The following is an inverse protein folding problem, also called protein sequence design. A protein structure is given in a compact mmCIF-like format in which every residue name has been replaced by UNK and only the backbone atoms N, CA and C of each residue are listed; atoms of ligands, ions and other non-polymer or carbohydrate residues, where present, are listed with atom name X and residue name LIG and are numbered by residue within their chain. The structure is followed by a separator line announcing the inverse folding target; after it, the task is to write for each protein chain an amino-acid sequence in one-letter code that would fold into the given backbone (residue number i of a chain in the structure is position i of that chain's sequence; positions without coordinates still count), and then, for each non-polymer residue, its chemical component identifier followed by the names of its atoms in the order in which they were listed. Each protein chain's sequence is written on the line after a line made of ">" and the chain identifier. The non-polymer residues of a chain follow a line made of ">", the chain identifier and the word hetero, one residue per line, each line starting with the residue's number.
data_IF_402498085332
#
_entry.id   IF_402498085332
#
_cell.length_a   1.000
_cell.length_b   1.000
_cell.length_c   1.000
_cell.angle_alpha   90.00
_cell.angle_beta   90.00
_cell.angle_gamma   90.00
#
_symmetry.space_group_name_H-M   'P 1'
#
loop_
_entity.id
_entity.type
_entity.pdbx_description
1 polymer ?
#
# COMPACT_ATOMS: atom_id res chain seq x y z
N UNK A 1 -32.80 10.12 -74.30
CA UNK A 1 -33.94 9.48 -74.28
C UNK A 1 -34.09 9.28 -72.78
N UNK A 2 -35.40 9.94 -72.37
CA UNK A 2 -36.25 9.67 -71.25
C UNK A 2 -35.37 9.68 -69.58
N UNK A 3 -35.72 10.55 -69.12
CA UNK A 3 -36.95 10.51 -68.00
C UNK A 3 -36.68 9.80 -66.98
N UNK A 4 -36.74 9.54 -65.59
CA UNK A 4 -37.72 10.21 -64.64
C UNK A 4 -38.36 9.19 -63.58
N UNK A 5 -38.59 9.73 -62.45
CA UNK A 5 -39.63 8.87 -61.85
C UNK A 5 -39.18 8.26 -60.28
N UNK A 6 -39.17 8.69 -59.09
CA UNK A 6 -40.18 9.10 -58.53
C UNK A 6 -41.00 7.66 -57.46
N UNK A 7 -41.27 7.87 -56.74
CA UNK A 7 -41.62 6.83 -55.55
C UNK A 7 -41.38 7.18 -54.03
N UNK A 8 -42.79 8.06 -53.70
CA UNK A 8 -42.65 7.73 -51.92
C UNK A 8 -43.46 6.78 -51.80
N UNK A 9 -42.61 6.52 -50.04
CA UNK A 9 -42.61 5.07 -49.45
C UNK A 9 -43.49 5.81 -48.14
N UNK A 10 -44.03 6.09 -47.21
CA UNK A 10 -44.48 6.58 -45.77
C UNK A 10 -43.89 5.95 -44.79
N UNK A 11 -43.58 7.12 -44.05
CA UNK A 11 -43.39 6.21 -42.36
C UNK A 11 -44.47 5.86 -41.60
N UNK A 12 -44.27 5.15 -40.65
CA UNK A 12 -45.44 4.80 -39.42
C UNK A 12 -44.36 5.42 -37.99
N UNK A 13 -45.35 6.00 -37.71
CA UNK A 13 -44.79 6.79 -36.58
C UNK A 13 -44.91 5.52 -34.95
N UNK A 14 -43.90 5.61 -34.22
CA UNK A 14 -43.50 4.96 -33.12
C UNK A 14 -42.18 4.46 -32.37
N UNK A 15 -42.01 5.81 -31.94
CA UNK A 15 -40.52 5.44 -30.92
C UNK A 15 -41.24 5.11 -29.51
N UNK A 16 -40.30 4.09 -29.16
CA UNK A 16 -39.23 4.47 -28.25
C UNK A 16 -37.79 4.89 -28.29
N UNK A 17 -37.35 5.76 -27.87
CA UNK A 17 -36.35 6.07 -27.46
C UNK A 17 -35.21 5.19 -27.18
N UNK A 18 -33.70 4.40 -27.91
CA UNK A 18 -33.16 3.81 -27.69
C UNK A 18 -31.72 4.89 -27.82
N UNK A 19 -31.66 4.99 -26.37
CA UNK A 19 -30.70 6.37 -26.31
C UNK A 19 -28.83 4.89 -26.74
N UNK A 20 -28.22 6.06 -27.12
CA UNK A 20 -27.13 5.92 -27.99
C UNK A 20 -25.82 5.24 -26.59
N UNK A 21 -25.57 4.12 -26.85
CA UNK A 21 -24.37 3.48 -26.35
C UNK A 21 -23.35 3.89 -26.57
N UNK A 22 -22.65 5.00 -26.23
CA UNK A 22 -21.51 5.46 -26.21
C UNK A 22 -20.66 4.74 -25.52
N UNK A 23 -19.60 4.23 -26.00
CA UNK A 23 -18.38 3.49 -25.99
C UNK A 23 -17.37 4.11 -24.59
N UNK A 24 -18.19 4.06 -22.74
CA UNK A 24 -17.33 4.42 -22.11
C UNK A 24 -16.37 3.56 -21.58
N UNK A 25 -14.97 4.11 -21.48
CA UNK A 25 -14.27 3.47 -20.78
C UNK A 25 -14.25 1.89 -20.07
N UNK A 26 -13.95 1.05 -20.40
CA UNK A 26 -14.01 -0.08 -19.26
C UNK A 26 -13.13 0.11 -17.88
N UNK A 27 -13.81 0.33 -17.37
CA UNK A 27 -13.55 0.60 -15.65
C UNK A 27 -13.06 -1.22 -15.25
N UNK A 28 -11.81 -0.91 -15.04
CA UNK A 28 -11.19 -2.46 -14.82
C UNK A 28 -11.72 -2.80 -13.61
N UNK A 29 -12.54 -4.04 -13.74
CA UNK A 29 -13.25 -4.28 -12.24
C UNK A 29 -12.31 -4.21 -11.27
N UNK A 30 -12.51 -3.55 -10.12
CA UNK A 30 -11.64 -3.76 -8.92
C UNK A 30 -12.16 -4.76 -8.67
N UNK A 31 -10.77 -6.08 -8.95
CA UNK A 31 -11.03 -7.36 -8.15
C UNK A 31 -11.15 -6.71 -6.12
N UNK A 32 -12.49 -7.09 -5.65
CA UNK A 32 -12.77 -6.90 -4.10
C UNK A 32 -11.61 -8.09 -4.09
N UNK A 33 -10.29 -8.12 -3.93
CA UNK A 33 -9.74 -8.76 -3.03
C UNK A 33 -9.56 -8.42 -2.07
N UNK A 34 -9.77 -9.64 -0.97
CA UNK A 34 -9.40 -9.71 0.27
C UNK A 34 -8.21 -8.87 1.01
N UNK A 35 -8.51 -8.10 1.60
CA UNK A 35 -7.28 -7.42 2.46
C UNK A 35 -7.05 -8.20 3.51
N UNK A 36 -5.44 -8.79 3.54
CA UNK A 36 -4.98 -9.37 4.47
C UNK A 36 -5.25 -8.52 5.48
N UNK A 37 -6.08 -9.28 7.19
CA UNK A 37 -5.80 -8.44 7.94
C UNK A 37 -4.69 -8.41 9.18
N UNK A 38 -3.78 -8.60 8.73
CA UNK A 38 -2.54 -8.51 9.44
C UNK A 38 -1.64 -7.48 8.86
N UNK A 39 -1.63 -7.30 7.51
CA UNK A 39 -0.84 -5.88 7.15
C UNK A 39 -1.25 -5.10 6.16
N UNK A 40 -2.54 -5.60 6.26
CA UNK A 40 -3.52 -4.77 4.88
C UNK A 40 -2.65 -5.28 3.48
N UNK A 41 -2.20 -5.70 3.01
CA UNK A 41 -1.70 -5.84 1.91
C UNK A 41 -2.98 -6.97 1.33
N UNK A 42 -3.07 -6.53 -0.19
CA UNK A 42 -3.98 -7.41 -0.23
C UNK A 42 -3.37 -8.83 -1.06
N UNK A 43 -4.62 -9.97 -1.08
CA UNK A 43 -4.02 -11.55 -1.01
C UNK A 43 -3.42 -11.44 -2.69
N UNK A 44 -3.66 -11.17 -3.34
CA UNK A 44 -3.17 -10.93 -4.88
C UNK A 44 -2.22 -9.37 -4.77
N UNK A 45 -1.15 -9.15 -4.36
CA UNK A 45 -0.40 -7.80 -4.77
C UNK A 45 -0.23 -7.61 -5.82
N UNK A 46 -0.99 -6.05 -6.49
CA UNK A 46 -0.43 -5.85 -7.89
C UNK A 46 0.74 -5.67 -7.88
N UNK A 47 1.79 -6.43 -8.87
CA UNK A 47 2.77 -6.09 -9.09
C UNK A 47 3.19 -5.78 -10.45
N UNK A 48 1.63 -5.00 -11.46
CA UNK A 48 2.08 -4.42 -12.85
C UNK A 48 2.37 -2.89 -12.23
N UNK A 49 3.00 -2.76 -13.12
CA UNK A 49 3.49 -1.47 -13.65
C UNK A 49 2.36 -0.36 -13.66
N UNK A 50 2.45 0.47 -13.70
CA UNK A 50 1.51 1.64 -13.75
C UNK A 50 1.71 2.32 -15.03
N UNK A 51 0.60 3.34 -15.15
CA UNK A 51 0.09 3.51 -16.74
C UNK A 51 1.41 4.40 -17.51
N UNK A 52 1.73 5.25 -16.70
CA UNK A 52 2.60 6.33 -16.30
C UNK A 52 4.05 6.01 -15.45
N UNK A 53 4.23 4.67 -15.32
CA UNK A 53 5.66 4.75 -14.61
C UNK A 53 6.91 4.72 -15.70
N UNK A 54 8.04 5.60 -15.45
CA UNK A 54 8.79 5.97 -16.26
C UNK A 54 9.91 4.79 -17.00
N UNK A 55 10.20 3.59 -15.97
CA UNK A 55 11.27 2.77 -15.59
C UNK A 55 10.85 1.24 -15.05
N UNK A 56 10.85 0.43 -15.71
CA UNK A 56 10.84 -0.80 -15.61
C UNK A 56 11.61 -1.13 -13.61
N UNK A 57 10.10 -1.98 -13.02
CA UNK A 57 10.53 -1.97 -11.60
C UNK A 57 11.41 -3.65 -11.37
N UNK A 58 11.70 -3.75 -10.21
CA UNK A 58 11.86 -5.25 -9.70
C UNK A 58 10.68 -6.05 -9.39
N UNK A 59 10.34 -7.21 -9.44
CA UNK A 59 9.22 -7.86 -8.98
C UNK A 59 9.40 -8.68 -7.89
N UNK A 60 10.87 -8.82 -7.25
CA UNK A 60 11.46 -10.03 -6.22
C UNK A 60 10.72 -9.32 -4.63
N UNK A 61 10.65 -9.99 -4.05
CA UNK A 61 10.24 -9.73 -2.78
C UNK A 61 11.77 -10.54 -1.77
N UNK A 62 11.71 -9.68 -0.97
CA UNK A 62 13.09 -9.83 0.01
C UNK A 62 12.52 -10.55 1.26
N UNK A 63 12.96 -11.55 1.84
CA UNK A 63 12.55 -12.45 3.35
C UNK A 63 13.29 -11.33 4.58
N UNK A 64 12.47 -11.31 4.88
CA UNK A 64 13.39 -10.51 6.46
C UNK A 64 13.42 -11.67 7.50
N UNK A 65 14.22 -11.11 8.74
CA UNK A 65 14.67 -11.88 9.89
C UNK A 65 13.26 -11.65 10.62
N UNK A 66 12.49 -11.03 10.50
CA UNK A 66 11.29 -11.17 11.93
C UNK A 66 10.24 -12.27 11.77
N UNK A 67 10.40 -12.75 12.64
CA UNK A 67 9.37 -14.30 12.80
C UNK A 67 8.20 -13.97 12.93
N UNK A 68 7.16 -14.68 12.10
CA UNK A 68 5.95 -14.42 11.93
C UNK A 68 4.89 -15.31 12.99
N UNK A 69 3.98 -14.82 13.78
CA UNK A 69 3.45 -15.47 14.71
C UNK A 69 2.22 -16.41 13.92
N UNK A 70 2.40 -17.36 14.67
CA UNK A 70 1.15 -18.50 14.33
C UNK A 70 1.88 -19.29 13.27
N UNK A 71 2.94 -19.26 12.42
CA UNK A 71 3.69 -20.15 11.86
C UNK A 71 5.43 -19.88 12.05
N UNK A 72 6.08 -21.01 10.97
CA UNK A 72 7.51 -20.79 11.99
C UNK A 72 8.14 -20.49 10.38
N UNK A 73 8.04 -19.61 9.94
CA UNK A 73 8.38 -18.75 8.69
C UNK A 73 8.18 -17.49 9.31
N UNK A 74 9.08 -16.62 8.58
CA UNK A 74 9.56 -15.17 8.36
C UNK A 74 8.17 -13.98 7.46
N UNK A 75 8.76 -13.06 7.54
CA UNK A 75 7.96 -12.07 7.20
C UNK A 75 8.47 -11.43 5.60
N UNK A 76 7.91 -11.59 4.91
CA UNK A 76 8.03 -11.04 3.57
C UNK A 76 8.01 -9.33 3.16
N UNK A 77 9.02 -8.90 2.48
CA UNK A 77 8.51 -7.37 2.55
C UNK A 77 8.36 -7.26 0.88
N UNK A 78 7.66 -6.20 0.74
CA UNK A 78 7.13 -5.85 -0.47
C UNK A 78 8.43 -5.75 -1.51
N UNK A 79 7.40 -5.94 -2.78
CA UNK A 79 8.68 -5.80 -4.09
C UNK A 79 9.13 -4.11 -4.23
N UNK A 80 9.80 -4.06 -5.23
CA UNK A 80 9.87 -2.54 -5.38
C UNK A 80 8.25 -1.95 -6.60
N UNK A 81 8.37 -2.82 -7.38
CA UNK A 81 7.01 -2.21 -7.67
C UNK A 81 5.96 -2.31 -7.04
N UNK A 82 5.51 -3.00 -5.85
CA UNK A 82 4.19 -3.02 -5.02
C UNK A 82 4.48 -2.01 -3.73
N UNK A 83 6.40 -1.42 -3.78
CA UNK A 83 6.08 -0.15 -2.93
C UNK A 83 5.64 0.93 -3.72
N UNK A 84 6.09 0.89 -5.23
CA UNK A 84 5.74 2.04 -5.93
C UNK A 84 4.20 2.55 -6.55
N UNK A 85 3.40 1.17 -6.36
CA UNK A 85 1.86 1.32 -6.55
C UNK A 85 1.13 1.53 -5.18
N UNK A 86 1.95 1.17 -3.61
CA UNK A 86 1.24 1.70 -2.56
C UNK A 86 1.21 2.81 -2.42
N UNK A 87 2.68 3.85 -2.95
CA UNK A 87 2.88 5.13 -2.80
C UNK A 87 2.20 5.88 -3.64
N UNK A 88 1.84 5.39 -4.87
CA UNK A 88 0.85 5.81 -5.98
C UNK A 88 -0.82 5.68 -5.22
N UNK A 89 -1.43 4.94 -4.52
CA UNK A 89 -2.05 4.71 -4.10
C UNK A 89 -2.25 5.61 -2.65
N UNK A 90 -1.09 5.96 -2.25
CA UNK A 90 -0.94 6.92 -1.08
C UNK A 90 -1.42 8.72 -1.15
N UNK A 91 -1.25 8.21 -2.89
CA UNK A 91 -1.47 10.31 -3.46
C UNK A 91 0.10 10.79 -3.80
N UNK A 92 1.40 9.75 -3.42
CA UNK A 92 2.51 10.36 -3.64
C UNK A 92 2.95 10.45 -5.31
N UNK A 93 3.22 11.44 -5.95
CA UNK A 93 3.29 11.39 -7.18
C UNK A 93 5.40 11.98 -7.27
N UNK A 94 5.88 11.04 -8.12
CA UNK A 94 7.55 11.26 -8.39
C UNK A 94 7.69 11.94 -9.12
N UNK A 95 8.27 13.14 -9.56
CA UNK A 95 8.91 14.01 -10.53
C UNK A 95 9.79 13.31 -11.29
N UNK A 96 9.60 13.03 -12.59
CA UNK A 96 10.12 12.42 -13.73
C UNK A 96 11.65 12.68 -13.66
N UNK A 97 12.09 13.61 -13.54
CA UNK A 97 13.83 13.87 -13.03
C UNK A 97 14.42 13.49 -12.17
N UNK A 98 13.48 13.18 -10.73
CA UNK A 98 14.17 13.31 -9.52
C UNK A 98 14.06 11.54 -8.77
N UNK A 99 13.98 10.60 -9.70
CA UNK A 99 13.85 9.40 -9.33
C UNK A 99 14.78 8.68 -10.35
N UNK A 100 15.53 7.50 -10.07
CA UNK A 100 16.03 6.54 -10.72
C UNK A 100 15.59 5.40 -10.23
N UNK A 101 15.56 4.03 -11.21
CA UNK A 101 15.70 2.11 -10.87
C UNK A 101 16.52 2.47 -9.35
N UNK A 102 17.47 2.92 -9.20
CA UNK A 102 18.58 2.46 -8.87
C UNK A 102 18.58 3.52 -6.86
N UNK A 103 17.83 4.46 -7.36
CA UNK A 103 17.00 5.22 -6.10
C UNK A 103 16.20 4.56 -5.35
N UNK A 104 15.57 3.94 -6.02
CA UNK A 104 13.97 3.08 -5.85
C UNK A 104 14.61 2.04 -5.00
N UNK A 105 15.69 0.94 -5.60
CA UNK A 105 16.22 -0.13 -4.92
C UNK A 105 16.76 0.65 -3.91
N UNK A 106 17.18 1.73 -3.51
CA UNK A 106 18.16 2.00 -2.42
C UNK A 106 16.76 2.53 -1.22
N UNK A 107 15.97 3.15 -1.60
CA UNK A 107 15.03 4.05 -0.90
C UNK A 107 14.38 2.68 0.01
N UNK A 108 14.17 1.23 -0.76
CA UNK A 108 13.28 0.09 -0.38
C UNK A 108 14.63 -1.06 1.11
N UNK A 109 15.91 -0.58 -0.02
CA UNK A 109 16.97 -1.11 1.44
C UNK A 109 17.07 -0.86 2.68
N UNK A 110 16.86 0.88 2.35
CA UNK A 110 16.77 1.46 3.48
C UNK A 110 15.60 1.28 4.39
N UNK A 111 14.29 1.69 3.61
CA UNK A 111 13.49 0.85 4.03
C UNK A 111 13.48 -0.38 5.01
N UNK A 112 13.94 -1.48 4.48
CA UNK A 112 13.66 -2.95 4.84
C UNK A 112 14.27 -2.85 6.28
N UNK A 113 15.56 -2.40 5.91
CA UNK A 113 17.09 -2.00 7.35
C UNK A 113 16.45 -1.31 8.48
N UNK A 114 15.43 -0.44 8.35
CA UNK A 114 15.10 0.18 8.98
C UNK A 114 13.84 -0.27 9.89
N UNK A 115 13.14 -1.10 9.53
CA UNK A 115 12.01 -2.37 9.97
C UNK A 115 12.81 -3.30 10.57
N UNK A 116 13.75 -3.88 10.22
CA UNK A 116 15.10 -5.04 10.88
C UNK A 116 15.47 -4.14 12.16
N UNK A 117 16.18 -2.56 12.14
CA UNK A 117 16.46 -2.62 13.21
C UNK A 117 15.44 -1.55 14.02
N UNK A 118 14.12 -1.51 13.97
CA UNK A 118 12.97 -1.01 14.85
C UNK A 118 12.70 -2.53 15.47
N UNK A 119 13.14 -3.54 14.80
CA UNK A 119 12.35 -5.26 15.62
C UNK A 119 13.56 -5.46 16.26
N UNK A 120 14.95 -5.04 16.12
CA UNK A 120 15.89 -4.88 17.30
C UNK A 120 15.52 -4.25 18.21
N UNK A 121 15.33 -3.42 17.91
CA UNK A 121 14.70 -2.37 19.48
C UNK A 121 13.42 -2.95 19.88
N UNK A 122 12.80 -3.71 19.37
CA UNK A 122 11.69 -4.08 20.25
C UNK A 122 12.14 -5.37 20.73
N UNK A 123 12.87 -6.03 20.35
CA UNK A 123 13.46 -7.18 20.75
C UNK A 123 14.10 -6.73 22.71
N UNK A 124 14.99 -5.58 22.39
CA UNK A 124 15.75 -5.17 23.22
C UNK A 124 14.83 -4.88 24.60
N UNK A 125 13.59 -3.98 24.19
CA UNK A 125 12.53 -3.90 25.00
C UNK A 125 11.97 -4.95 25.92
N UNK A 126 11.56 -5.35 24.90
CA UNK A 126 10.50 -6.77 25.47
C UNK A 126 11.39 -7.93 26.13
N UNK A 127 13.29 -7.91 26.03
CA UNK A 127 13.89 -8.36 26.92
C UNK A 127 14.00 -7.88 27.92
N UNK A 128 14.02 -6.62 28.19
CA UNK A 128 14.50 -5.97 29.73
C UNK A 128 12.35 -5.98 30.44
N UNK A 129 11.98 -5.70 29.76
CA UNK A 129 10.59 -5.70 30.57
C UNK A 129 9.94 -6.52 30.75
N UNK A 130 10.28 -8.01 29.61
CA UNK A 130 9.32 -9.73 29.56
C UNK A 130 10.02 -10.38 29.40
N UNK A 131 11.11 -11.09 30.91
CA UNK A 131 12.02 -11.83 30.10
C UNK A 131 11.62 -13.20 30.34
N UNK A 132 10.07 -13.10 30.63
CA UNK A 132 9.44 -14.25 30.49
C UNK A 132 9.06 -15.07 28.98
N UNK A 133 9.19 -14.18 28.61
CA UNK A 133 8.85 -14.64 26.65
C UNK A 133 9.98 -14.37 26.11
N UNK A 134 10.88 -15.90 25.72
CA UNK A 134 12.58 -15.93 25.13
C UNK A 134 12.35 -15.44 23.54
N UNK A 135 11.29 -16.09 22.61
CA UNK A 135 11.15 -15.82 21.60
C UNK A 135 9.95 -14.94 21.08
N UNK A 136 9.73 -13.60 21.38
CA UNK A 136 8.31 -12.64 20.98
C UNK A 136 7.87 -12.68 19.33
N UNK A 137 7.42 -13.07 19.14
CA UNK A 137 7.11 -12.74 17.36
C UNK A 137 6.27 -11.83 16.89
N UNK A 138 6.65 -11.96 15.40
CA UNK A 138 5.25 -9.89 15.00
C UNK A 138 4.49 -10.63 14.73
N UNK A 139 2.97 -10.06 14.69
CA UNK A 139 1.44 -10.98 14.88
C UNK A 139 0.91 -10.40 14.24
N UNK A 140 1.15 -8.50 13.65
CA UNK A 140 0.76 -8.04 12.46
C UNK A 140 1.70 -6.07 12.36
N UNK A 141 1.80 -6.10 11.24
CA UNK A 141 2.38 -5.02 11.12
C UNK A 141 1.43 -4.09 10.37
N UNK A 142 0.83 -3.15 10.72
CA UNK A 142 -0.31 -2.62 9.82
C UNK A 142 0.20 -0.90 9.88
N UNK A 143 0.13 -0.14 8.68
CA UNK A 143 0.23 1.32 8.39
C UNK A 143 -1.17 1.79 8.53
N UNK A 144 -1.13 3.00 9.41
CA UNK A 144 -2.26 3.76 9.62
C UNK A 144 -1.61 5.23 9.81
N UNK A 145 -1.65 5.85 8.18
CA UNK A 145 -1.03 7.55 8.58
C UNK A 145 -2.70 8.42 9.08
N UNK A 146 -3.46 8.02 8.72
CA UNK A 146 -4.75 8.72 9.14
C UNK A 146 -4.90 8.91 10.87
N UNK A 147 -4.35 7.89 11.85
CA UNK A 147 -4.46 7.57 13.09
C UNK A 147 -3.39 8.12 13.51
N UNK A 148 -3.16 9.78 13.70
CA UNK A 148 -1.89 10.54 14.51
C UNK A 148 -2.16 10.35 15.82
N UNK A 149 -1.13 10.46 16.49
CA UNK A 149 -1.11 9.90 18.38
C UNK A 149 -1.24 10.77 18.59
N UNK A 150 -1.73 11.26 19.80
CA UNK A 150 -1.65 13.08 20.75
C UNK A 150 -0.70 13.18 20.53
N UNK A 151 0.36 12.41 20.80
CA UNK A 151 1.77 13.17 21.07
C UNK A 151 2.35 14.32 19.68
N UNK A 152 1.82 13.51 18.38
CA UNK A 152 2.46 13.91 17.28
C UNK A 152 1.51 15.10 17.07
N UNK A 153 0.01 14.81 17.37
CA UNK A 153 -1.24 16.26 17.00
C UNK A 153 -0.56 17.04 17.91
N UNK A 154 -0.13 17.50 19.01
CA UNK A 154 0.74 18.26 20.09
C UNK A 154 1.99 18.80 19.53
N UNK A 155 2.87 17.89 19.14
CA UNK A 155 3.85 18.44 18.52
C UNK A 155 3.70 19.01 17.38
N UNK A 156 2.91 18.74 16.40
CA UNK A 156 2.26 19.79 15.52
C UNK A 156 1.21 21.11 15.88
N UNK A 157 0.69 21.09 16.50
CA UNK A 157 -0.27 22.32 16.52
C UNK A 157 0.66 23.34 17.72
N UNK A 158 1.80 22.96 18.77
CA UNK A 158 2.37 23.27 19.32
C UNK A 158 3.71 23.83 19.07
N UNK A 159 4.58 22.87 18.31
CA UNK A 159 5.99 23.23 18.05
C UNK A 159 5.85 23.29 16.48
N UNK A 160 4.93 22.90 15.62
CA UNK A 160 4.90 23.34 13.82
C UNK A 160 5.25 22.32 13.38
N UNK A 161 6.03 20.79 14.17
CA UNK A 161 6.54 19.98 13.55
C UNK A 161 5.33 19.38 12.24
N UNK A 162 5.57 18.79 11.59
CA UNK A 162 5.19 18.01 10.87
C UNK A 162 4.85 16.67 11.03
N UNK A 163 3.28 15.97 10.61
CA UNK A 163 2.60 14.81 10.83
C UNK A 163 3.42 13.55 10.31
N UNK A 164 3.59 12.74 11.02
CA UNK A 164 4.20 11.50 10.17
C UNK A 164 3.67 11.35 9.17
N UNK A 165 4.11 10.66 7.80
CA UNK A 165 3.24 10.33 7.37
C UNK A 165 3.32 8.85 6.74
N UNK A 166 4.32 8.22 7.39
CA UNK A 166 4.84 6.58 7.57
C UNK A 166 4.50 6.34 9.08
N UNK A 167 3.03 5.71 9.39
CA UNK A 167 3.00 5.26 10.77
C UNK A 167 2.43 3.71 11.04
N UNK A 168 3.33 2.97 11.48
CA UNK A 168 2.92 1.93 11.41
C UNK A 168 3.22 0.87 13.03
N UNK A 169 2.01 0.43 13.12
CA UNK A 169 1.20 -0.09 14.68
C UNK A 169 1.55 -2.11 14.39
N UNK A 170 2.82 -2.07 15.40
CA UNK A 170 3.40 -3.53 15.38
C UNK A 170 2.69 -4.64 16.67
N UNK A 171 2.08 -4.94 16.44
CA UNK A 171 1.04 -6.16 17.42
C UNK A 171 2.16 -7.68 17.52
N UNK A 172 2.96 -7.41 18.78
CA UNK A 172 3.68 -8.75 19.13
C UNK A 172 3.03 -9.71 19.79
N UNK A 173 3.07 -10.81 19.46
CA UNK A 173 3.09 -11.88 20.31
C UNK A 173 4.30 -12.83 21.50
N UNK A 174 3.77 -12.62 22.58
CA UNK A 174 4.57 -12.86 23.64
C UNK A 174 4.36 -14.26 24.01
N UNK A 175 4.76 -15.20 23.08
CA UNK A 175 4.74 -16.64 23.37
C UNK A 175 3.67 -17.23 23.79
N UNK A 176 2.36 -16.63 22.86
CA UNK A 176 0.91 -16.99 23.15
C UNK A 176 0.28 -16.47 24.45
N UNK A 177 1.09 -15.57 25.11
CA UNK A 177 0.60 -15.64 27.06
C UNK A 177 -0.05 -13.95 27.03
N UNK A 178 0.40 -12.77 25.37
CA UNK A 178 -0.19 -11.90 25.64
C UNK A 178 0.13 -11.14 24.14
N UNK A 179 -0.68 -10.08 23.98
CA UNK A 179 -0.59 -9.39 22.80
C UNK A 179 -0.26 -7.77 23.17
N UNK A 180 0.98 -7.07 22.38
CA UNK A 180 1.11 -5.63 22.83
C UNK A 180 1.41 -5.16 21.82
N UNK A 181 1.06 -3.58 21.64
CA UNK A 181 0.69 -2.79 20.19
C UNK A 181 2.20 -1.87 20.58
N UNK A 182 3.32 -1.54 19.64
CA UNK A 182 4.36 -0.70 19.79
C UNK A 182 4.43 0.26 18.17
N UNK A 183 4.51 1.23 18.75
CA UNK A 183 4.18 2.00 17.42
C UNK A 183 5.54 2.90 16.87
N UNK A 184 5.21 2.84 15.81
CA UNK A 184 6.87 3.56 15.13
C UNK A 184 6.02 4.38 14.00
N UNK A 185 6.69 5.77 14.41
CA UNK A 185 6.01 6.61 13.48
C UNK A 185 7.07 7.69 12.70
N UNK A 186 6.98 7.76 11.07
CA UNK A 186 8.22 8.65 10.89
C UNK A 186 7.72 10.01 10.11
N UNK A 187 7.95 11.06 10.43
CA UNK A 187 7.95 12.43 9.79
C UNK A 187 8.99 12.57 9.10
N UNK A 188 8.56 13.02 7.96
CA UNK A 188 9.80 13.77 7.04
C UNK A 188 9.19 15.41 6.23
N UNK A 189 10.18 15.79 5.78
CA UNK A 189 9.60 16.89 5.48
C UNK A 189 9.53 16.99 3.92
N UNK A 190 8.45 17.25 3.61
CA UNK A 190 7.81 17.40 1.93
C UNK A 190 8.44 18.08 1.21
#
# INVERSE_FOLDING_TARGET
>A
MAAAGGGQGECPEGAPKKQVDGEGCGGCPVAEGSVNPMNNELEHPNQKPAPDQPFPLPLEREKSTIPRAGTNETWTYPSPQMFWNAMLKKGWRWQEDQLSEKDMENIIRIHNANNEEAWHEVLKWENLLHPECAEPKLKSFKGDAKKITPRARFRNIFLGYELPFDRHDWIVDRCGIKEVNHLKAVSAHK
#
